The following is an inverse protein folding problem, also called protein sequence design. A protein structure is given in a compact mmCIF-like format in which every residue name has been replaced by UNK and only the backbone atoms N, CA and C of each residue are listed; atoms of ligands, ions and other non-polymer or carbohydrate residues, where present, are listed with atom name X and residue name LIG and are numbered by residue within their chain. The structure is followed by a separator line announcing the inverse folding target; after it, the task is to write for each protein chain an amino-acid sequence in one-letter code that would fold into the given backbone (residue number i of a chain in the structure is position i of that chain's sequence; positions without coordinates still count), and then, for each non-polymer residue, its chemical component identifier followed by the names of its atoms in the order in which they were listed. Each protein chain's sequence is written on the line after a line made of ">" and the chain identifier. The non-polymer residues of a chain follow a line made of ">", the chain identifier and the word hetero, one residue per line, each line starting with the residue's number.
data_IF_475302403740
#
_entry.id   IF_475302403740
#
_cell.length_a   1.000
_cell.length_b   1.000
_cell.length_c   1.000
_cell.angle_alpha   90.00
_cell.angle_beta   90.00
_cell.angle_gamma   90.00
#
_symmetry.space_group_name_H-M   'P 1'
#
loop_
_entity.id
_entity.type
_entity.pdbx_description
1 polymer ?
#
# COMPACT_ATOMS: atom_id res chain seq x y z
N UNK A 1 20.78 4.37 5.60
CA UNK A 1 19.86 3.39 6.68
C UNK A 1 19.96 2.40 6.73
N UNK A 2 20.31 1.39 7.82
CA UNK A 2 20.56 0.02 7.94
C UNK A 2 19.70 -0.58 8.10
N UNK A 3 19.48 -2.22 7.21
CA UNK A 3 18.40 -3.42 7.34
C UNK A 3 17.42 -2.94 8.19
N UNK A 4 17.67 -3.07 9.29
CA UNK A 4 16.51 -3.21 10.60
C UNK A 4 16.13 -2.27 10.83
N UNK A 5 16.61 -0.85 10.55
CA UNK A 5 15.61 0.31 10.67
C UNK A 5 15.05 0.88 9.17
N UNK A 6 15.41 0.08 8.01
CA UNK A 6 14.37 0.19 7.22
C UNK A 6 13.24 -1.29 7.12
N UNK A 7 13.39 -2.18 8.11
CA UNK A 7 12.72 -3.22 8.43
C UNK A 7 11.48 -2.18 9.04
N UNK A 8 11.48 -2.11 10.53
CA UNK A 8 10.61 -1.29 11.50
C UNK A 8 10.22 -0.03 10.55
N UNK A 9 10.84 0.65 9.55
CA UNK A 9 9.68 1.67 9.54
C UNK A 9 8.67 1.36 7.79
N UNK A 10 9.24 0.22 7.45
CA UNK A 10 8.37 -0.40 6.50
C UNK A 10 7.28 -1.12 7.27
N UNK A 11 7.43 -2.03 8.38
CA UNK A 11 6.39 -2.67 9.26
C UNK A 11 5.49 -1.76 9.93
N UNK A 12 5.77 -0.19 9.89
CA UNK A 12 5.01 0.97 10.80
C UNK A 12 4.32 1.48 9.76
N UNK A 13 4.50 1.87 8.10
CA UNK A 13 4.10 2.03 6.92
C UNK A 13 3.01 1.32 6.64
N UNK A 14 3.55 0.07 6.90
CA UNK A 14 2.39 -1.16 6.17
C UNK A 14 1.06 -0.98 7.03
N UNK A 15 1.07 -0.98 8.73
CA UNK A 15 0.27 -0.65 10.00
C UNK A 15 -0.69 0.43 9.54
N UNK A 16 0.13 1.54 9.13
CA UNK A 16 -0.60 2.55 8.38
C UNK A 16 -1.48 2.50 7.18
N UNK A 17 -0.81 2.02 6.59
CA UNK A 17 -1.49 1.07 5.28
C UNK A 17 -2.87 0.53 5.28
N UNK A 18 -2.49 -0.50 6.25
CA UNK A 18 -3.42 -1.72 6.56
C UNK A 18 -4.69 -0.94 7.38
N UNK A 19 -4.35 -0.02 8.14
CA UNK A 19 -5.49 0.90 8.94
C UNK A 19 -6.11 1.73 7.65
N UNK A 20 -5.61 2.56 6.64
CA UNK A 20 -6.46 3.10 5.76
C UNK A 20 -7.23 2.19 4.90
N UNK A 21 -6.27 1.18 4.38
CA UNK A 21 -7.29 0.10 3.81
C UNK A 21 -8.63 -0.37 4.72
N UNK A 22 -8.72 -0.16 6.12
CA UNK A 22 -9.87 -0.79 6.66
C UNK A 22 -10.94 0.46 6.95
N UNK A 23 -10.32 1.72 6.85
CA UNK A 23 -11.19 2.82 6.25
C UNK A 23 -11.78 3.02 5.10
N UNK A 24 -11.32 2.36 4.28
CA UNK A 24 -11.58 2.48 2.62
C UNK A 24 -12.74 1.51 2.63
N UNK A 25 -12.40 0.41 3.34
CA UNK A 25 -13.99 -1.27 3.62
C UNK A 25 -14.53 -0.27 4.52
N UNK A 26 -14.49 0.48 5.07
CA UNK A 26 -15.50 0.77 6.21
C UNK A 26 -16.26 2.07 5.67
N UNK A 27 -15.87 2.94 4.84
CA UNK A 27 -16.61 4.15 4.25
C UNK A 27 -17.92 3.48 3.69
N UNK A 28 -18.73 4.51 3.89
CA UNK A 28 -20.20 4.47 2.55
C UNK A 28 -19.84 3.83 1.31
N UNK A 29 -20.47 2.92 1.12
CA UNK A 29 -20.40 2.28 -0.21
C UNK A 29 -20.83 3.88 -1.68
N UNK A 30 -19.64 4.17 -2.63
CA UNK A 30 -20.17 5.11 -3.68
C UNK A 30 -21.82 4.59 -4.21
N UNK A 31 -22.66 5.61 -4.44
CA UNK A 31 -24.05 5.57 -5.17
C UNK A 31 -23.39 5.02 -6.87
N UNK A 32 -22.85 5.43 -7.66
CA UNK A 32 -22.58 4.47 -8.59
C UNK A 32 -22.14 3.21 -8.90
N UNK A 33 -22.79 2.41 -9.30
CA UNK A 33 -21.87 1.04 -9.28
C UNK A 33 -20.41 1.07 -10.40
N UNK A 34 -20.36 2.21 -10.60
CA UNK A 34 -18.67 1.81 -11.86
C UNK A 34 -17.68 2.35 -10.07
N UNK A 35 -18.36 3.56 -9.82
CA UNK A 35 -17.65 3.59 -8.57
C UNK A 35 -17.11 2.56 -7.47
N UNK A 36 -18.33 1.82 -7.15
CA UNK A 36 -17.83 0.34 -6.51
C UNK A 36 -17.02 -0.50 -7.02
N UNK A 37 -17.44 -0.59 -8.46
CA UNK A 37 -16.47 -1.75 -8.97
C UNK A 37 -15.29 -1.30 -8.84
N UNK A 38 -14.60 -0.02 -8.96
CA UNK A 38 -13.53 0.72 -8.88
C UNK A 38 -13.01 0.19 -7.77
N UNK A 39 -13.48 0.70 -6.59
CA UNK A 39 -13.33 0.62 -5.46
C UNK A 39 -12.73 -1.13 -4.75
N UNK A 40 -14.16 -1.93 -5.35
CA UNK A 40 -13.47 -3.00 -5.04
C UNK A 40 -12.80 -3.68 -6.15
N UNK A 41 -12.15 -3.20 -6.95
CA UNK A 41 -10.90 -3.85 -7.78
C UNK A 41 -9.56 -3.03 -6.79
N UNK A 42 -9.76 -2.01 -6.46
CA UNK A 42 -8.73 -1.34 -5.64
C UNK A 42 -8.31 -1.80 -4.80
N UNK A 43 -9.19 -2.70 -3.71
CA UNK A 43 -9.14 -2.84 -2.44
C UNK A 43 -8.77 -4.21 -2.80
N UNK A 44 -9.04 -5.00 -3.56
CA UNK A 44 -7.90 -6.75 -4.06
C UNK A 44 -6.36 -6.32 -4.19
N UNK A 45 -6.34 -5.38 -5.55
CA UNK A 45 -4.92 -5.03 -6.04
C UNK A 45 -4.25 -5.15 -4.49
N UNK A 46 -4.80 -3.78 -3.88
CA UNK A 46 -3.71 -3.09 -2.51
C UNK A 46 -3.54 -4.09 -1.84
N UNK A 47 -4.59 -5.61 -1.78
CA UNK A 47 -4.52 -6.42 -0.83
C UNK A 47 -3.29 -7.27 -1.45
N UNK A 48 -3.15 -7.27 -2.32
CA UNK A 48 -2.41 -8.39 -3.10
C UNK A 48 -0.74 -7.69 -3.52
N UNK A 49 -0.84 -6.10 -3.21
CA UNK A 49 0.61 -5.64 -3.46
C UNK A 49 1.24 -5.54 -2.14
N UNK A 50 0.00 -5.53 -0.93
CA UNK A 50 0.71 -5.28 -0.13
C UNK A 50 1.06 -6.58 1.12
N UNK A 51 0.63 -8.25 0.07
CA UNK A 51 1.29 -9.56 0.38
C UNK A 51 2.43 -9.30 -0.34
N UNK A 52 2.62 -8.79 -1.51
CA UNK A 52 4.01 -9.05 -2.02
C UNK A 52 4.86 -8.47 -1.33
N UNK A 53 4.57 -6.81 -1.20
CA UNK A 53 5.35 -6.42 -0.22
C UNK A 53 6.01 -6.95 1.53
N UNK A 54 5.39 -7.80 2.00
CA UNK A 54 5.39 -8.58 3.07
C UNK A 54 6.24 -9.93 1.97
N UNK A 55 5.69 -10.33 1.01
CA UNK A 55 6.95 -11.40 0.95
C UNK A 55 8.41 -10.58 0.70
N UNK A 56 8.34 -9.26 0.10
CA UNK A 56 9.60 -8.56 -0.28
C UNK A 56 10.74 -8.61 1.13
N UNK A 57 9.64 -8.13 2.28
CA UNK A 57 10.50 -7.43 3.64
C UNK A 57 11.13 -9.08 4.21
N UNK A 58 10.55 -9.98 4.47
CA UNK A 58 10.91 -11.72 5.09
C UNK A 58 12.13 -12.02 3.93
N UNK A 59 11.83 -11.44 2.60
CA UNK A 59 13.31 -11.82 1.63
C UNK A 59 14.49 -11.18 1.69
N UNK A 60 14.08 -9.67 2.31
CA UNK A 60 15.07 -8.65 2.66
C UNK A 60 15.93 -9.53 4.22
N UNK A 61 15.11 -9.87 4.72
CA UNK A 61 15.19 -10.38 6.55
C UNK A 61 16.31 -11.87 5.88
N UNK A 62 15.80 -12.19 4.74
CA UNK A 62 16.75 -13.40 4.90
C UNK A 62 18.07 -13.00 4.08
N UNK A 63 18.28 -11.76 3.29
CA UNK A 63 19.51 -11.60 2.59
C UNK A 63 20.85 -10.77 3.78
N UNK A 64 21.18 -11.00 2.87
CA UNK A 64 22.92 -10.90 3.40
C UNK A 64 23.11 -9.04 2.92
N UNK A 65 23.56 -8.71 3.58
CA UNK A 65 24.26 -7.59 3.44
C UNK A 65 24.44 -6.27 2.07
N UNK A 66 24.92 -7.11 1.33
CA UNK A 66 24.70 -6.75 0.12
C UNK A 66 23.32 -7.00 -0.50
N UNK A 67 22.98 -8.30 -0.60
CA UNK A 67 22.28 -8.63 -1.30
C UNK A 67 20.77 -7.73 -0.89
N UNK A 68 20.41 -7.20 0.23
CA UNK A 68 18.83 -6.73 0.49
C UNK A 68 18.61 -5.35 0.22
N UNK A 69 19.91 -4.34 -0.99
CA UNK A 69 19.46 -3.39 -1.21
C UNK A 69 18.59 -3.38 -2.49
N UNK A 70 18.87 -4.03 -3.37
CA UNK A 70 17.90 -4.35 -4.17
C UNK A 70 16.64 -4.90 -3.68
N UNK A 71 16.42 -5.65 -3.20
CA UNK A 71 14.86 -5.66 -2.57
C UNK A 71 14.49 -4.35 -1.88
N UNK A 72 15.46 -3.79 -1.06
CA UNK A 72 14.79 -2.31 -0.57
C UNK A 72 14.22 -1.42 -1.43
N UNK A 73 15.11 -1.46 -2.65
CA UNK A 73 14.36 -0.17 -3.55
C UNK A 73 13.35 -1.19 -4.38
N UNK A 74 13.05 -2.44 -4.68
CA UNK A 74 11.94 -2.87 -5.00
C UNK A 74 10.29 -2.95 -4.18
N UNK A 75 10.65 -2.94 -2.62
CA UNK A 75 9.89 -2.61 -1.32
C UNK A 75 9.49 -1.17 -1.48
N UNK A 76 10.36 -0.41 -1.44
CA UNK A 76 10.01 0.99 -1.85
C UNK A 76 8.86 1.41 -2.54
N UNK A 77 9.42 0.71 -3.69
CA UNK A 77 8.77 1.11 -5.52
C UNK A 77 7.31 0.37 -4.76
N UNK A 78 7.11 -0.76 -4.72
CA UNK A 78 5.71 -1.49 -4.17
C UNK A 78 5.20 -0.26 -3.37
N UNK A 79 5.45 -0.03 -2.29
CA UNK A 79 4.63 0.59 -1.00
C UNK A 79 4.34 2.37 -1.87
N UNK A 80 5.16 3.00 -2.54
CA UNK A 80 4.68 4.30 -3.46
C UNK A 80 3.42 3.88 -4.17
N UNK A 81 3.58 2.88 -5.05
CA UNK A 81 2.44 2.17 -5.92
C UNK A 81 1.12 2.21 -5.47
N UNK A 82 1.37 1.24 -4.21
CA UNK A 82 0.37 1.19 -3.35
C UNK A 82 -0.32 2.77 -2.83
N UNK A 83 0.41 3.31 -2.15
CA UNK A 83 -0.31 4.28 -1.81
C UNK A 83 -0.69 5.92 -2.40
N UNK A 84 0.34 5.34 -4.07
CA UNK A 84 -0.53 6.52 -4.73
C UNK A 84 -2.02 5.80 -5.42
N UNK A 85 -2.00 4.50 -6.16
CA UNK A 85 -2.86 4.02 -6.38
C UNK A 85 -4.13 3.90 -5.40
N UNK A 86 -4.31 4.03 -4.20
CA UNK A 86 -5.08 4.23 -3.32
C UNK A 86 -5.76 5.86 -3.29
N UNK A 87 -4.55 6.58 -2.90
CA UNK A 87 -5.05 8.17 -3.12
C UNK A 87 -5.98 8.40 -4.69
N UNK A 88 -5.29 7.83 -5.83
CA UNK A 88 -6.14 8.19 -7.09
C UNK A 88 -7.39 7.44 -7.60
N UNK A 89 -7.62 7.04 -6.59
CA UNK A 89 -8.68 5.87 -6.72
C UNK A 89 -9.96 6.73 -5.94
N UNK A 90 -9.17 7.22 -4.77
CA UNK A 90 -10.02 7.54 -4.19
C UNK A 90 -10.81 9.32 -4.20
N UNK A 91 -9.61 10.14 -5.03
CA UNK A 91 -9.57 11.08 -5.06
C UNK A 91 -10.74 11.21 -6.99
N UNK A 92 -10.69 9.63 -7.36
CA UNK A 92 -11.78 9.36 -8.49
C UNK A 92 -13.36 9.45 -7.91
N UNK A 93 -13.01 8.37 -6.88
CA UNK A 93 -14.17 8.06 -6.07
C UNK A 93 -15.32 9.62 -5.27
N UNK A 94 -14.15 10.02 -4.56
CA UNK A 94 -14.71 11.24 -3.35
C UNK A 94 -14.58 12.61 -3.73
N UNK A 95 -13.48 12.86 -4.91
CA UNK A 95 -13.79 14.25 -5.85
C UNK A 95 -12.11 14.42 -5.00
N UNK A 96 -11.22 15.54 -5.69
CA UNK A 96 -10.09 16.08 -4.93
C UNK A 96 -9.82 16.20 -4.33
N UNK A 97 -10.70 17.27 -3.32
CA UNK A 97 -10.17 17.71 -2.06
C UNK A 97 -10.23 16.78 -1.14
N UNK A 98 -10.04 15.17 -1.17
CA UNK A 98 -10.10 13.27 -0.56
C UNK A 98 -8.30 13.31 -0.50
N UNK A 99 -8.11 13.90 -2.28
CA UNK A 99 -6.56 13.25 -2.48
C UNK A 99 -5.90 13.51 -1.00
N UNK A 100 -4.82 12.05 -1.09
CA UNK A 100 -3.81 12.41 -0.34
C UNK A 100 -4.02 12.63 1.32
N UNK A 101 -5.37 11.57 1.04
CA UNK A 101 -5.85 11.40 2.85
C UNK A 101 -6.25 9.96 3.24
N UNK A 102 -5.61 9.03 2.24
CA UNK A 102 -5.80 7.72 2.47
C UNK A 102 -4.26 7.22 2.73
#
# INVERSE_FOLDING_TARGET
>A
MVKQQFMNEMETRLKTFDANMEKLKARPKPKSEHARAELEKTYFLLKARRDELRDQLKAAEAATDDGWHPIKAKAEKVYEDMVRYMDETCAKIDGPENAGLY
#
